data_IF_871386117162
#
_entry.id   IF_871386117162
#
_cell.length_a   1.000
_cell.length_b   1.000
_cell.length_c   1.000
_cell.angle_alpha   90.00
_cell.angle_beta   90.00
_cell.angle_gamma   90.00
#
_symmetry.space_group_name_H-M   'P 1'
#
loop_
_entity.id
_entity.type
_entity.pdbx_description
1 polymer ?
#
# COMPACT_ATOMS: atom_id res chain seq x y z
N UNK A 1 -12.96 -6.15 7.45
CA UNK A 1 -12.40 -6.86 5.94
C UNK A 1 -11.04 -6.73 5.95
N UNK A 2 -10.66 -8.02 5.69
CA UNK A 2 -8.69 -8.22 5.62
C UNK A 2 -8.47 -7.62 4.15
N UNK A 3 -6.43 -7.70 4.60
CA UNK A 3 -5.98 -6.94 3.67
C UNK A 3 -6.22 -7.26 2.22
N UNK A 4 -6.48 -9.13 2.55
CA UNK A 4 -6.71 -9.61 1.73
C UNK A 4 -7.82 -9.64 0.67
N UNK A 5 -8.96 -9.62 1.42
CA UNK A 5 -10.72 -9.13 0.62
C UNK A 5 -10.10 -7.78 0.01
N UNK A 6 -9.51 -6.96 0.24
CA UNK A 6 -9.31 -5.59 -0.40
C UNK A 6 -8.73 -5.99 -1.48
N UNK A 7 -7.65 -6.71 -1.40
CA UNK A 7 -6.44 -6.75 -2.72
C UNK A 7 -8.18 -7.65 -3.47
N UNK A 8 -8.41 -8.85 -3.18
CA UNK A 8 -9.16 -9.39 -4.33
C UNK A 8 -10.86 -8.16 -5.05
N UNK A 9 -11.18 -7.78 -4.33
CA UNK A 9 -11.84 -6.40 -4.74
C UNK A 9 -11.22 -5.43 -5.64
N UNK A 10 -10.36 -4.91 -5.42
CA UNK A 10 -9.33 -4.25 -6.46
C UNK A 10 -9.35 -5.45 -7.50
N UNK A 11 -9.12 -6.49 -7.17
CA UNK A 11 -8.63 -7.33 -8.69
C UNK A 11 -9.96 -7.80 -9.58
N UNK A 12 -10.98 -7.67 -8.91
CA UNK A 12 -11.99 -8.41 -9.11
C UNK A 12 -12.78 -7.25 -9.84
N UNK A 13 -12.06 -5.53 -9.57
CA UNK A 13 -12.71 -4.27 -10.39
C UNK A 13 -11.76 -4.05 -11.47
N UNK A 14 -10.76 -4.27 -10.88
CA UNK A 14 -9.63 -3.10 -12.47
C UNK A 14 -8.58 -4.45 -12.59
N UNK A 15 -8.14 -5.85 -12.55
CA UNK A 15 -7.34 -6.41 -13.05
C UNK A 15 -7.49 -6.52 -14.99
N UNK A 16 -8.39 -6.16 -15.08
CA UNK A 16 -8.73 -6.26 -17.11
C UNK A 16 -7.38 -5.66 -17.47
N UNK A 17 -7.42 -3.99 -16.50
CA UNK A 17 -6.92 -2.95 -16.87
C UNK A 17 -5.41 -2.84 -16.54
N UNK A 18 -5.53 -3.30 -15.03
CA UNK A 18 -4.50 -3.22 -14.42
C UNK A 18 -3.36 -4.07 -15.16
N UNK A 19 -3.84 -5.54 -16.00
CA UNK A 19 -2.75 -6.25 -16.67
C UNK A 19 -2.64 -5.55 -17.80
N UNK A 20 -3.11 -5.05 -18.51
CA UNK A 20 -2.76 -4.67 -19.56
C UNK A 20 -1.62 -2.79 -19.45
N UNK A 21 -1.86 -2.62 -18.51
CA UNK A 21 -0.65 -1.60 -17.89
C UNK A 21 0.57 -2.05 -17.75
N UNK A 22 0.05 -2.94 -16.79
CA UNK A 22 1.49 -3.91 -16.41
C UNK A 22 1.85 -2.89 -15.04
N UNK A 23 3.29 -3.66 -14.50
CA UNK A 23 3.89 -3.49 -13.19
C UNK A 23 4.66 -1.99 -13.34
N UNK A 24 5.29 -1.41 -14.47
CA UNK A 24 5.50 -0.50 -14.61
C UNK A 24 4.71 0.70 -14.53
N UNK A 25 3.87 0.50 -15.45
CA UNK A 25 2.72 1.88 -15.49
C UNK A 25 2.17 2.05 -13.84
N UNK A 26 1.49 0.86 -13.76
CA UNK A 26 0.79 0.82 -12.37
C UNK A 26 1.68 1.48 -11.19
N UNK A 27 3.20 1.18 -11.17
CA UNK A 27 3.73 1.66 -10.17
C UNK A 27 4.53 3.34 -10.76
N UNK A 28 4.03 3.39 -11.25
CA UNK A 28 4.35 5.17 -11.71
C UNK A 28 2.60 5.86 -11.38
N UNK A 29 1.41 5.28 -11.59
CA UNK A 29 0.56 5.86 -11.26
C UNK A 29 0.21 5.61 -9.25
N UNK A 30 0.94 4.68 -9.03
CA UNK A 30 0.99 4.98 -7.80
C UNK A 30 1.86 5.89 -6.94
N UNK A 31 2.98 6.13 -7.70
CA UNK A 31 3.55 7.21 -7.10
C UNK A 31 2.76 8.70 -7.18
N UNK A 32 2.37 8.60 -8.61
CA UNK A 32 1.50 9.84 -8.48
C UNK A 32 0.42 9.97 -7.27
N UNK A 33 -0.04 8.87 -6.92
CA UNK A 33 -1.50 9.02 -6.16
C UNK A 33 -0.27 9.49 -4.57
N UNK A 34 0.69 8.95 -4.21
CA UNK A 34 1.62 9.13 -3.08
C UNK A 34 1.83 11.19 -3.48
N UNK A 35 2.23 11.44 -4.19
CA UNK A 35 2.52 12.78 -4.47
C UNK A 35 1.18 13.84 -3.91
N UNK A 36 -0.37 13.18 -4.46
CA UNK A 36 -0.95 13.84 -4.23
C UNK A 36 -2.02 13.44 -2.64
N UNK A 37 -1.41 12.50 -2.08
CA UNK A 37 -1.65 12.63 -0.44
C UNK A 37 -0.68 13.19 -0.08
N UNK A 38 0.60 13.74 -0.63
CA UNK A 38 1.86 14.53 0.26
C UNK A 38 0.97 16.16 0.05
N UNK A 39 0.21 16.59 -1.18
CA UNK A 39 -0.60 17.74 -1.36
C UNK A 39 -1.47 17.82 -0.70
N UNK A 40 -2.58 16.85 -0.58
CA UNK A 40 -3.45 16.69 0.54
C UNK A 40 -3.23 16.69 1.78
N UNK A 41 -2.29 16.68 2.24
CA UNK A 41 -1.91 16.74 3.80
C UNK A 41 -1.73 18.38 4.02
N UNK A 42 -1.08 18.96 2.95
CA UNK A 42 -0.83 20.70 3.48
C UNK A 42 -2.28 21.27 3.17
N UNK A 43 -2.82 21.15 2.31
CA UNK A 43 -4.47 21.30 2.12
C UNK A 43 -5.17 21.70 3.53
N UNK A 44 -4.95 20.82 4.40
CA UNK A 44 -5.86 20.71 5.39
C UNK A 44 -7.33 20.56 5.70
N UNK A 45 -7.61 20.06 4.07
CA UNK A 45 -9.08 18.75 3.87
C UNK A 45 -9.11 17.78 4.31
N UNK A 46 -9.53 17.21 5.36
CA UNK A 46 -10.08 15.52 5.93
C UNK A 46 -10.46 14.76 5.11
N UNK A 47 -11.81 15.21 4.39
CA UNK A 47 -12.29 14.21 3.04
C UNK A 47 -10.95 13.91 1.99
N UNK A 48 -10.51 15.20 1.85
CA UNK A 48 -9.33 14.75 0.72
C UNK A 48 -7.91 14.13 1.20
N UNK A 49 -7.80 14.41 2.42
CA UNK A 49 -7.00 13.14 2.67
C UNK A 49 -7.13 11.81 2.86
N UNK A 50 -8.51 11.72 3.23
CA UNK A 50 -9.16 10.18 3.74
C UNK A 50 -9.35 9.80 2.03
N UNK A 51 -9.49 10.07 0.85
CA UNK A 51 -9.74 9.66 -0.27
C UNK A 51 -8.59 9.58 -1.11
N UNK A 52 -7.43 9.84 -0.76
CA UNK A 52 -5.58 9.93 -0.90
C UNK A 52 -5.19 8.28 -0.42
N UNK A 53 -5.87 8.63 1.16
CA UNK A 53 -5.15 7.48 1.81
C UNK A 53 -5.89 6.32 0.63
N UNK A 54 -6.99 5.96 0.90
CA UNK A 54 -7.78 5.60 0.10
C UNK A 54 -7.40 4.58 -1.48
N UNK A 55 -7.04 6.03 -2.58
CA UNK A 55 -6.26 5.70 -3.40
C UNK A 55 -4.99 4.82 -3.89
N UNK A 56 -3.69 5.61 -2.41
CA UNK A 56 -3.03 4.99 -2.66
C UNK A 56 -3.05 3.73 -2.14
N UNK A 57 -3.83 2.79 -0.87
CA UNK A 57 -4.11 1.80 -1.02
C UNK A 57 -4.61 0.70 -2.11
N UNK A 58 -5.52 1.20 -2.87
CA UNK A 58 -6.14 0.65 -4.02
C UNK A 58 -4.60 0.23 -5.33
N UNK A 59 -4.29 1.82 -5.16
CA UNK A 59 -2.93 1.13 -6.46
C UNK A 59 -2.13 0.36 -5.76
N UNK A 60 -1.78 0.25 -4.34
CA UNK A 60 -0.53 -0.85 -4.48
C UNK A 60 -1.27 -2.04 -4.38
N UNK A 61 -2.49 -2.21 -3.81
CA UNK A 61 -2.84 -3.76 -4.37
C UNK A 61 -3.03 -3.68 -5.58
N UNK A 62 -3.40 -2.81 -6.55
CA UNK A 62 -3.59 -3.19 -8.11
C UNK A 62 -1.81 -3.49 -8.82
N UNK A 63 -0.69 -3.08 -8.04
CA UNK A 63 0.45 -3.15 -8.00
C UNK A 63 0.61 -4.21 -7.81
N UNK A 64 0.20 -5.22 -6.58
CA UNK A 64 0.31 -6.59 -5.57
C UNK A 64 -0.01 -7.31 -7.01
N UNK A 65 -1.53 -7.51 -7.36
CA UNK A 65 -2.13 -7.80 -8.09
C UNK A 65 -1.32 -8.56 -9.77
N UNK A 66 -0.70 -7.28 -9.93
CA UNK A 66 0.01 -7.68 -11.20
C UNK A 66 0.89 -8.14 -11.02
N UNK A 67 1.81 -8.06 -10.30
CA UNK A 67 3.16 -9.01 -9.66
C UNK A 67 3.01 -10.25 -8.97
N UNK A 68 1.56 -10.61 -8.75
CA UNK A 68 1.03 -12.14 -7.96
C UNK A 68 1.69 -12.17 -6.72
N UNK A 69 1.73 -10.83 -5.29
CA UNK A 69 2.09 -10.65 -4.54
C UNK A 69 0.81 -11.12 -3.50
N UNK A 70 0.69 -11.98 -3.00
CA UNK A 70 -0.20 -11.89 -1.84
C UNK A 70 0.01 -10.51 -0.52
N UNK A 71 -0.42 -9.55 -0.61
CA UNK A 71 -0.21 -8.14 0.69
C UNK A 71 -0.07 -9.14 1.76
N UNK A 72 -1.01 -9.72 2.36
CA UNK A 72 -1.75 -9.68 3.45
C UNK A 72 -0.40 -10.89 4.06
N UNK A 73 -0.50 -11.81 2.99
CA UNK A 73 0.88 -12.93 3.48
C UNK A 73 2.48 -12.19 3.77
N UNK A 74 2.58 -11.47 2.54
CA UNK A 74 3.68 -10.74 2.08
C UNK A 74 3.84 -9.45 3.93
N UNK A 75 2.91 -9.03 4.20
CA UNK A 75 3.14 -8.51 5.44
C UNK A 75 2.82 -9.37 6.60
N UNK A 76 2.10 -9.95 7.18
CA UNK A 76 2.56 -11.04 8.46
C UNK A 76 3.33 -11.79 8.39
N UNK A 77 4.34 -12.28 6.83
CA UNK A 77 5.36 -12.89 7.23
C UNK A 77 6.09 -12.03 7.76
N UNK A 78 6.79 -10.37 7.42
CA UNK A 78 7.62 -9.56 7.69
C UNK A 78 7.30 -9.34 8.98
N UNK A 79 6.50 -8.69 9.47
CA UNK A 79 5.66 -8.21 10.88
C UNK A 79 4.79 -9.32 11.46
N UNK A 80 5.42 -9.84 12.19
CA UNK A 80 5.17 -10.98 13.06
C UNK A 80 4.69 -10.31 14.45
N UNK A 81 4.03 -9.12 14.37
CA UNK A 81 4.07 -8.80 15.68
C UNK A 81 5.21 -8.25 16.77
N UNK A 82 6.17 -7.88 15.93
CA UNK A 82 7.52 -7.50 16.56
C UNK A 82 8.06 -6.92 15.81
N UNK A 83 8.95 -6.21 15.98
CA UNK A 83 10.09 -5.03 14.83
C UNK A 83 10.77 -6.69 14.01
N UNK A 84 11.09 -6.15 12.93
CA UNK A 84 11.73 -7.38 12.01
C UNK A 84 13.15 -7.34 12.31
N UNK A 85 14.03 -6.20 12.73
CA UNK A 85 15.33 -4.96 13.51
C UNK A 85 15.65 -5.46 14.49
N UNK A 86 14.97 -5.28 15.56
CA UNK A 86 15.48 -5.50 17.09
C UNK A 86 14.34 -6.66 16.99
N UNK A 87 13.20 -7.02 16.91
CA UNK A 87 12.45 -7.89 17.87
C UNK A 87 12.02 -7.40 19.11
N UNK A 88 11.29 -6.74 19.17
CA UNK A 88 11.13 -5.91 20.61
C UNK A 88 9.64 -5.91 19.78
N UNK A 89 8.22 -5.99 20.59
CA UNK A 89 6.71 -5.24 20.35
C UNK A 89 6.82 -3.75 20.42
N UNK A 90 7.60 -3.20 21.10
CA UNK A 90 7.76 -1.40 20.79
C UNK A 90 9.39 -1.43 20.34
N UNK A 91 9.66 -0.73 19.41
CA UNK A 91 10.54 -1.06 17.96
C UNK A 91 12.06 -0.24 19.34
N UNK A 92 13.22 -0.88 20.00
CA UNK A 92 14.13 -0.32 20.53
C UNK A 92 15.20 -0.11 19.51
N UNK A 93 14.94 0.29 18.62
CA UNK A 93 16.31 0.45 17.60
C UNK A 93 16.48 1.78 17.59
N UNK A 94 17.82 2.16 17.19
CA UNK A 94 18.45 3.61 17.22
C UNK A 94 17.94 4.48 16.00
N UNK A 95 17.55 3.78 14.81
CA UNK A 95 17.17 4.12 13.75
C UNK A 95 15.74 5.11 13.52
N UNK A 96 15.94 6.38 13.13
CA UNK A 96 14.75 7.23 12.75
C UNK A 96 13.93 6.52 12.16
N UNK A 97 14.08 5.32 10.71
CA UNK A 97 13.66 5.46 10.04
C UNK A 97 12.84 3.73 9.90
N UNK A 98 11.68 3.26 10.16
CA UNK A 98 11.76 1.86 10.00
C UNK A 98 11.99 1.04 8.96
N UNK A 99 12.19 -0.41 9.20
CA UNK A 99 12.81 -1.34 8.48
C UNK A 99 12.04 -1.35 6.85
#
# INVERSE_FOLDING_TARGET
MHIHEFQEMMRRIYFHRDSKRGAKGTYDWLKDEVNELGDAMKENNAKALKDEFADVLAWLASLANVLEINLEKATLTKYDGTCPKCQKTTCGCTFSKQP
#
